data_IF_773850909929
#
_entry.id   IF_773850909929
#
_cell.length_a   1.000
_cell.length_b   1.000
_cell.length_c   1.000
_cell.angle_alpha   90.00
_cell.angle_beta   90.00
_cell.angle_gamma   90.00
#
_symmetry.space_group_name_H-M   'P 1'
#
loop_
_entity.id
_entity.type
_entity.pdbx_description
1 polymer ?
#
# COMPACT_ATOMS: atom_id res chain seq x y z
N UNK A 1 23.74 4.73 6.06
CA UNK A 1 21.96 4.14 5.52
C UNK A 1 21.65 3.80 7.03
N UNK A 2 20.62 4.15 7.24
CA UNK A 2 19.20 4.30 8.34
C UNK A 2 18.43 2.21 8.31
N UNK A 3 18.89 2.13 9.40
CA UNK A 3 18.32 0.66 9.27
C UNK A 3 16.39 0.90 8.74
N UNK A 4 15.92 0.11 7.97
CA UNK A 4 14.47 0.27 7.48
C UNK A 4 13.55 -0.33 8.72
N UNK A 5 13.06 -0.05 9.28
CA UNK A 5 11.54 -0.60 10.50
C UNK A 5 11.61 -2.17 10.13
N UNK A 6 11.79 -2.80 11.40
CA UNK A 6 11.76 -4.18 11.70
C UNK A 6 10.09 -4.54 11.86
N UNK A 7 9.60 -4.82 10.69
CA UNK A 7 8.32 -5.38 10.62
C UNK A 7 7.74 -6.66 11.05
N UNK A 8 8.90 -8.01 11.10
CA UNK A 8 8.98 -9.04 11.31
C UNK A 8 8.13 -9.22 12.50
N UNK A 9 8.43 -8.60 14.15
CA UNK A 9 8.08 -8.41 14.95
C UNK A 9 6.20 -7.81 15.05
N UNK A 10 6.04 -7.52 14.20
CA UNK A 10 4.85 -7.39 13.92
C UNK A 10 3.79 -8.35 13.21
N UNK A 11 4.78 -8.89 12.25
CA UNK A 11 3.59 -9.95 11.46
C UNK A 11 3.07 -10.78 12.47
N UNK A 12 2.75 -11.08 13.42
CA UNK A 12 1.85 -12.30 14.03
C UNK A 12 0.92 -11.55 14.86
N UNK A 13 1.53 -10.39 15.39
CA UNK A 13 -0.44 -9.41 15.72
C UNK A 13 -0.43 -8.53 14.96
N UNK A 14 -0.26 -8.23 13.40
CA UNK A 14 -0.93 -7.41 12.59
C UNK A 14 -2.15 -7.54 11.99
N UNK A 15 -2.42 -9.20 11.86
CA UNK A 15 -3.88 -9.01 11.62
C UNK A 15 -5.10 -8.84 12.71
N UNK A 16 -4.33 -9.57 13.64
CA UNK A 16 -5.47 -9.30 14.84
C UNK A 16 -5.57 -7.83 15.63
N UNK A 17 -5.01 -7.36 15.71
CA UNK A 17 -4.80 -5.76 15.81
C UNK A 17 -5.73 -5.05 14.72
N UNK A 18 -5.67 -5.11 13.50
CA UNK A 18 -6.21 -4.51 12.63
C UNK A 18 -7.11 -4.80 12.58
N UNK A 19 -7.79 -6.25 13.01
CA UNK A 19 -9.35 -6.33 13.05
C UNK A 19 -9.60 -6.31 14.43
N UNK A 20 -9.43 -5.79 15.59
CA UNK A 20 -9.55 -5.15 16.66
C UNK A 20 -9.38 -3.46 16.14
N UNK A 21 -9.06 -3.13 16.31
CA UNK A 21 -9.17 -1.31 16.04
C UNK A 21 -10.26 -0.86 14.53
N UNK A 22 -9.80 -1.62 13.59
CA UNK A 22 -10.98 -0.95 12.39
C UNK A 22 -11.60 -2.22 11.97
N UNK A 23 -11.44 -3.08 12.39
CA UNK A 23 -12.52 -4.11 11.88
C UNK A 23 -12.62 -4.56 10.37
N UNK A 24 -13.48 -4.53 9.98
CA UNK A 24 -13.51 -4.61 8.42
C UNK A 24 -12.68 -3.49 7.39
N UNK A 25 -13.19 -2.67 7.92
CA UNK A 25 -13.08 -0.98 7.23
C UNK A 25 -11.58 -1.13 6.68
N UNK A 26 -10.18 -1.57 7.34
CA UNK A 26 -9.35 -1.49 6.28
C UNK A 26 -9.77 -2.20 4.92
N UNK A 27 -9.90 -3.29 5.33
CA UNK A 27 -10.04 -4.42 4.47
C UNK A 27 -11.68 -3.93 2.89
N UNK A 28 -12.11 -3.38 3.18
CA UNK A 28 -13.14 -2.88 2.57
C UNK A 28 -12.65 -1.35 1.80
N UNK A 29 -11.54 -0.64 2.24
CA UNK A 29 -10.45 0.44 1.70
C UNK A 29 -9.38 -0.22 0.89
N UNK A 30 -8.97 -1.37 0.93
CA UNK A 30 -8.11 -2.24 0.45
C UNK A 30 -8.56 -2.81 -0.84
N UNK A 31 -9.70 -2.78 -1.12
CA UNK A 31 -10.57 -3.68 -2.14
C UNK A 31 -11.50 -2.75 -3.00
N UNK A 32 -11.47 -1.35 -2.80
CA UNK A 32 -12.85 -0.48 -3.03
C UNK A 32 -12.96 -0.75 -4.43
N UNK A 33 -11.46 -0.52 -5.63
CA UNK A 33 -11.32 -0.52 -6.46
C UNK A 33 -10.72 -1.91 -7.62
N UNK A 34 -11.23 -2.54 -6.40
CA UNK A 34 -10.69 -4.40 -7.01
C UNK A 34 -11.23 -4.33 -8.47
N UNK A 35 -12.89 -3.82 -8.33
CA UNK A 35 -13.29 -4.69 -9.32
C UNK A 35 -12.70 -3.87 -11.10
N UNK A 36 -11.83 -2.86 -10.93
CA UNK A 36 -11.27 -1.95 -11.89
C UNK A 36 -10.15 -2.37 -11.99
N UNK A 37 -9.62 -3.67 -11.47
CA UNK A 37 -7.99 -3.97 -11.62
C UNK A 37 -8.01 -5.14 -12.65
N UNK A 38 -9.50 -5.48 -13.05
CA UNK A 38 -9.63 -7.29 -13.53
C UNK A 38 -8.91 -7.21 -14.85
N UNK A 39 -8.32 -6.02 -15.44
CA UNK A 39 -7.87 -6.21 -17.16
C UNK A 39 -6.59 -6.20 -17.36
N UNK A 40 -5.75 -5.52 -15.75
CA UNK A 40 -4.39 -5.47 -15.75
C UNK A 40 -3.84 -6.91 -15.91
N UNK A 41 -2.79 -6.58 -16.59
CA UNK A 41 -1.18 -8.16 -16.61
C UNK A 41 -0.34 -8.39 -16.27
N UNK A 42 0.23 -7.02 -15.57
CA UNK A 42 1.28 -6.90 -14.49
C UNK A 42 1.72 -5.83 -13.55
N UNK A 43 1.22 -6.87 -12.74
CA UNK A 43 1.62 -6.26 -11.07
C UNK A 43 2.21 -5.93 -10.55
N UNK A 44 2.46 -4.71 -9.61
CA UNK A 44 3.85 -4.59 -8.92
C UNK A 44 2.55 -4.19 -7.94
N UNK A 45 2.89 -4.94 -6.31
CA UNK A 45 2.23 -4.46 -4.94
C UNK A 45 3.74 -3.97 -3.80
N UNK A 46 3.59 -3.05 -3.40
CA UNK A 46 4.60 -3.00 -2.39
C UNK A 46 3.55 -2.70 -1.27
N UNK A 47 4.68 -3.79 0.10
CA UNK A 47 4.08 -3.70 1.84
C UNK A 47 2.97 -4.20 1.54
N UNK A 48 2.43 -5.36 1.08
CA UNK A 48 0.82 -5.97 1.25
C UNK A 48 0.63 -7.11 3.01
N UNK A 49 1.81 -6.42 3.39
CA UNK A 49 1.49 -6.97 4.63
C UNK A 49 1.60 -8.61 4.18
N UNK A 50 0.89 -9.52 5.10
CA UNK A 50 0.33 -11.01 4.90
C UNK A 50 -0.46 -11.05 3.01
N UNK A 51 -0.16 -10.46 2.56
CA UNK A 51 -0.95 -11.02 1.07
C UNK A 51 -2.29 -11.12 0.85
N UNK A 52 -3.43 -10.72 1.74
CA UNK A 52 -4.49 -10.88 1.28
C UNK A 52 -5.09 -9.97 0.14
N UNK A 53 -4.67 -8.62 0.28
CA UNK A 53 -5.09 -7.89 -1.28
C UNK A 53 -4.52 -8.54 -2.22
N UNK A 54 -3.36 -9.01 -2.47
CA UNK A 54 -2.83 -9.89 -3.31
C UNK A 54 -3.23 -10.93 -3.88
N UNK A 55 -3.65 -11.95 -2.99
CA UNK A 55 -4.49 -13.21 -3.26
C UNK A 55 -5.74 -12.84 -3.40
N UNK A 56 -6.52 -11.49 -3.26
CA UNK A 56 -8.10 -11.25 -3.80
C UNK A 56 -7.79 -10.76 -5.07
N UNK A 57 -6.84 -10.21 -5.54
CA UNK A 57 -6.45 -9.57 -6.63
C UNK A 57 -6.22 -10.60 -7.84
N UNK A 58 -5.46 -12.04 -7.45
CA UNK A 58 -5.14 -12.80 -8.20
C UNK A 58 -6.90 -13.91 -8.25
N UNK A 59 -7.51 -13.40 -7.40
CA UNK A 59 -8.32 -14.51 -7.53
C UNK A 59 -9.66 -13.47 -8.49
N UNK A 60 -9.97 -12.13 -8.14
CA UNK A 60 -10.48 -11.52 -9.24
C UNK A 60 -10.21 -11.19 -10.67
N UNK A 61 -9.17 -11.44 -10.79
CA UNK A 61 -8.27 -11.44 -11.89
C UNK A 61 -7.06 -12.45 -12.63
N UNK A 62 -7.75 -13.30 -12.90
CA UNK A 62 -6.63 -14.22 -13.28
C UNK A 62 -5.24 -14.22 -14.49
N UNK A 63 -5.43 -13.05 -14.71
CA UNK A 63 -4.72 -13.16 -15.87
C UNK A 63 -3.02 -12.78 -15.44
N UNK A 64 -3.32 -11.67 -14.36
CA UNK A 64 -2.52 -10.92 -13.59
C UNK A 64 -1.03 -11.27 -13.13
N UNK A 65 -0.24 -11.34 -13.42
CA UNK A 65 1.16 -11.71 -12.71
C UNK A 65 1.68 -10.98 -11.91
N UNK A 66 1.74 -10.58 -10.51
CA UNK A 66 2.53 -9.81 -9.76
C UNK A 66 3.62 -10.31 -9.03
N UNK A 67 4.50 -8.78 -9.08
CA UNK A 67 5.82 -8.99 -8.30
C UNK A 67 5.58 -8.27 -6.69
N UNK A 68 5.59 -8.67 -6.14
CA UNK A 68 5.30 -8.44 -4.55
C UNK A 68 6.59 -7.80 -4.05
N UNK A 69 6.82 -6.75 -3.12
CA UNK A 69 8.40 -6.34 -2.65
C UNK A 69 7.88 -5.97 -1.04
N UNK A 70 8.07 -6.68 -0.35
CA UNK A 70 8.10 -6.68 1.36
C UNK A 70 9.77 -6.83 1.92
N UNK A 71 10.02 -5.42 2.98
CA UNK A 71 11.30 -5.81 3.59
C UNK A 71 11.19 -7.39 4.98
N UNK A 72 10.07 -7.17 5.31
CA UNK A 72 9.97 -8.65 5.93
C UNK A 72 9.73 -10.38 5.47
N UNK A 73 10.65 -11.21 5.36
CA UNK A 73 9.89 -12.62 5.30
C UNK A 73 9.44 -13.27 5.52
N UNK A 74 9.09 -12.77 6.98
CA UNK A 74 7.37 -13.58 7.34
C UNK A 74 6.10 -12.81 6.82
N UNK A 75 6.29 -11.57 6.25
CA UNK A 75 5.13 -11.41 5.38
C UNK A 75 5.29 -12.09 4.31
N UNK A 76 6.50 -12.28 3.57
CA UNK A 76 5.91 -12.48 1.63
C UNK A 76 5.83 -14.16 2.21
N UNK A 77 6.10 -14.78 3.12
CA UNK A 77 5.60 -16.14 3.23
C UNK A 77 4.17 -16.27 3.55
N UNK A 78 3.36 -15.41 4.60
CA UNK A 78 2.35 -15.20 4.75
C UNK A 78 1.55 -15.19 3.19
N UNK A 79 1.93 -14.11 2.49
CA UNK A 79 1.49 -13.49 0.81
C UNK A 79 1.28 -14.78 -0.08
N UNK A 80 2.34 -16.08 0.37
CA UNK A 80 2.63 -17.12 -0.45
C UNK A 80 1.74 -18.03 0.36
N UNK A 81 1.33 -18.20 1.37
CA UNK A 81 0.33 -19.07 1.63
C UNK A 81 -1.34 -18.52 1.49
N UNK A 82 -1.65 -17.33 1.75
CA UNK A 82 -2.83 -16.68 1.18
C UNK A 82 -2.86 -16.62 -0.35
N UNK A 83 -1.96 -16.66 -0.81
CA UNK A 83 -2.21 -16.71 -2.63
C UNK A 83 -2.73 -18.27 -3.18
N UNK A 84 -1.91 -19.32 -1.74
CA UNK A 84 -2.37 -20.42 -2.64
C UNK A 84 -1.66 -20.89 -3.65
N UNK A 85 -2.48 -21.95 -4.11
CA UNK A 85 -2.06 -22.28 -5.87
C UNK A 85 -2.11 -21.74 -6.93
N UNK A 86 -2.15 -19.91 -6.73
CA UNK A 86 -2.13 -18.70 -7.29
C UNK A 86 -1.10 -18.17 -7.22
N UNK A 87 0.02 -18.58 -5.77
CA UNK A 87 1.24 -18.56 -5.77
C UNK A 87 2.38 -18.58 -7.34
N UNK A 88 2.03 -19.69 -8.01
CA UNK A 88 2.54 -19.51 -9.39
C UNK A 88 2.69 -18.35 -10.05
N UNK A 89 1.67 -17.34 -9.93
CA UNK A 89 1.45 -16.44 -10.54
C UNK A 89 2.28 -14.54 -9.74
N UNK A 90 3.24 -15.35 -8.43
CA UNK A 90 3.09 -14.42 -7.63
C UNK A 90 4.93 -14.55 -7.54
N UNK A 91 6.10 -13.55 -7.90
CA UNK A 91 7.28 -13.25 -7.84
C UNK A 91 7.66 -12.33 -6.67
N UNK A 92 7.77 -12.84 -5.77
CA UNK A 92 8.22 -12.20 -4.01
C UNK A 92 9.84 -11.39 -4.16
N UNK A 93 9.80 -10.67 -3.50
CA UNK A 93 11.21 -9.61 -3.96
C UNK A 93 11.31 -9.55 -2.02
N UNK A 94 12.17 -10.06 -1.12
CA UNK A 94 12.06 -9.52 -0.30
C UNK A 94 13.45 -8.08 -0.52
N UNK A 95 12.81 -7.26 -0.36
CA UNK A 95 13.33 -5.50 -0.42
C UNK A 95 12.94 -4.56 0.15
N UNK A 96 13.49 -3.46 0.51
CA UNK A 96 12.92 -2.23 1.06
C UNK A 96 12.60 -1.88 -0.33
N UNK A 97 11.36 -1.09 -0.46
CA UNK A 97 10.53 -1.00 -1.50
C UNK A 97 11.27 0.61 -1.89
N UNK A 98 11.82 1.00 -1.10
CA UNK A 98 13.05 2.31 -1.12
C UNK A 98 14.01 2.70 -1.66
N UNK A 99 14.51 1.59 -2.24
CA UNK A 99 15.67 0.92 -2.61
C UNK A 99 15.69 -0.11 -3.85
N UNK A 100 14.50 -0.82 -3.70
CA UNK A 100 14.28 -1.61 -4.64
C UNK A 100 13.97 -0.67 -6.32
N UNK A 101 14.72 -1.31 -7.05
CA UNK A 101 14.49 -1.07 -8.52
C UNK A 101 13.23 -2.44 -9.06
N UNK A 102 12.70 -1.69 -9.79
CA UNK A 102 11.66 -2.66 -10.90
C UNK A 102 13.20 -3.53 -11.83
N UNK A 103 13.04 -4.36 -11.91
CA UNK A 103 13.81 -5.03 -13.30
C UNK A 103 12.98 -5.21 -14.34
N UNK A 104 11.70 -5.68 -14.37
CA UNK A 104 10.93 -6.13 -15.58
C UNK A 104 9.98 -4.08 -16.00
N UNK A 105 9.66 -4.24 -17.45
CA UNK A 105 9.05 -3.22 -17.90
C UNK A 105 7.46 -3.14 -17.93
N UNK A 106 7.00 -2.47 -18.12
CA UNK A 106 5.68 -1.89 -18.60
C UNK A 106 4.63 -2.74 -17.43
N UNK A 107 4.94 -2.11 -16.07
CA UNK A 107 3.54 -2.41 -15.05
C UNK A 107 2.49 -1.61 -15.49
N UNK A 108 1.12 -2.28 -15.61
CA UNK A 108 0.09 -1.85 -15.85
C UNK A 108 -0.86 -1.39 -14.73
N UNK A 109 -0.40 -1.97 -13.52
CA UNK A 109 -1.13 -2.28 -12.18
C UNK A 109 0.23 -2.13 -11.32
N UNK A 110 -0.06 -0.73 -10.22
CA UNK A 110 0.28 -0.43 -9.16
C UNK A 110 -0.53 -0.60 -7.99
N UNK A 111 -0.01 -1.16 -6.35
CA UNK A 111 -0.69 -1.57 -5.49
C UNK A 111 -0.05 -1.25 -4.54
N UNK A 112 -0.33 -0.05 -3.62
CA UNK A 112 -0.05 0.51 -2.40
C UNK A 112 -1.17 0.37 -1.44
N UNK A 113 -1.40 -0.33 0.03
CA UNK A 113 -2.05 0.22 1.09
C UNK A 113 -1.39 -0.30 2.63
N UNK A 114 -1.82 1.38 3.00
CA UNK A 114 -1.34 1.69 4.32
C UNK A 114 -0.08 1.26 4.53
N UNK A 115 0.68 1.98 3.28
CA UNK A 115 2.09 1.89 2.95
C UNK A 115 3.18 2.86 3.22
N UNK A 116 2.31 3.99 1.55
CA UNK A 116 3.12 5.46 2.07
C UNK A 116 2.92 5.94 2.89
N UNK A 117 2.14 5.72 3.88
CA UNK A 117 2.28 6.91 4.96
C UNK A 117 3.64 6.36 6.08
N UNK A 118 3.90 5.36 5.61
CA UNK A 118 5.08 4.97 6.41
C UNK A 118 6.36 5.54 5.62
N UNK A 119 6.24 6.20 4.64
CA UNK A 119 7.35 6.79 3.85
C UNK A 119 7.49 8.35 4.39
N UNK A 120 8.41 9.06 4.09
CA UNK A 120 8.78 10.67 4.04
C UNK A 120 7.51 11.24 2.84
N UNK A 121 7.44 12.67 2.72
CA UNK A 121 7.08 12.82 1.16
C UNK A 121 7.98 12.82 0.44
N UNK A 122 9.13 13.18 0.39
CA UNK A 122 10.27 13.35 -0.23
C UNK A 122 10.35 12.07 -0.90
N UNK A 123 10.67 10.55 0.01
CA UNK A 123 10.80 9.07 -0.14
C UNK A 123 9.62 8.86 -1.35
N UNK A 124 8.12 9.00 -0.93
CA UNK A 124 7.18 8.72 -1.39
C UNK A 124 7.15 9.51 -3.55
N UNK A 125 8.02 10.90 -3.25
CA UNK A 125 7.90 11.52 -4.56
C UNK A 125 9.17 10.43 -5.39
N UNK A 126 10.35 10.18 -4.77
CA UNK A 126 10.95 9.50 -5.27
C UNK A 126 10.92 8.01 -5.83
N UNK A 127 9.67 6.91 -4.80
CA UNK A 127 8.98 6.22 -5.18
C UNK A 127 8.54 6.38 -6.24
N UNK A 128 7.35 7.11 -6.67
CA UNK A 128 6.62 7.58 -7.40
C UNK A 128 7.11 7.95 -8.70
N UNK A 129 8.34 8.55 -9.18
CA UNK A 129 9.45 8.82 -10.01
C UNK A 129 9.79 7.47 -10.83
N UNK A 130 10.28 7.09 -9.37
CA UNK A 130 10.75 5.25 -9.90
C UNK A 130 9.76 4.25 -10.78
N UNK A 131 8.72 4.32 -10.45
CA UNK A 131 7.40 3.81 -10.63
C UNK A 131 6.86 4.23 -11.74
N UNK A 132 7.03 5.06 -12.08
CA UNK A 132 5.96 5.55 -13.47
C UNK A 132 7.46 5.36 -14.88
N UNK A 133 8.50 5.72 -14.21
CA UNK A 133 9.52 5.38 -15.57
C UNK A 133 9.80 3.70 -15.74
N UNK A 134 8.67 2.88 -14.74
CA UNK A 134 8.46 1.47 -14.91
C UNK A 134 7.34 1.44 -15.80
N UNK A 135 6.29 1.63 -15.62
CA UNK A 135 4.56 1.73 -16.06
C UNK A 135 4.40 2.09 -17.18
N UNK A 136 3.13 1.38 -17.98
CA UNK A 136 2.60 1.78 -19.39
C UNK A 136 1.83 2.90 -19.22
N UNK A 137 1.72 3.29 -20.43
CA UNK A 137 1.14 4.58 -20.16
C UNK A 137 -0.01 4.41 -19.74
N UNK A 138 -0.89 3.91 -19.93
CA UNK A 138 -1.96 3.25 -19.39
C UNK A 138 -2.34 2.81 -17.54
N UNK A 139 -1.02 2.81 -17.10
CA UNK A 139 -0.98 2.61 -16.20
C UNK A 139 -1.94 2.73 -14.80
N UNK A 140 -2.52 2.10 -13.53
CA UNK A 140 -2.89 2.65 -13.02
C UNK A 140 -2.47 2.14 -11.53
N UNK A 141 -2.83 3.17 -10.46
CA UNK A 141 -1.98 2.92 -9.61
C UNK A 141 -3.11 3.11 -8.07
N UNK A 142 -3.34 1.71 -7.54
CA UNK A 142 -4.99 2.06 -6.62
C UNK A 142 -3.74 2.42 -5.24
N UNK A 143 -4.28 2.98 -4.62
CA UNK A 143 -3.80 3.16 -2.84
C UNK A 143 -4.98 3.39 -2.41
N UNK A 144 -4.91 2.76 -0.89
CA UNK A 144 -5.40 3.03 0.26
C UNK A 144 -4.54 3.81 1.55
N UNK A 145 -5.05 4.62 1.85
CA UNK A 145 -4.45 5.02 2.97
C UNK A 145 -5.02 6.02 4.06
N UNK A 146 -4.46 6.27 5.52
CA UNK A 146 -5.33 6.88 6.35
C UNK A 146 -4.87 8.60 5.93
N UNK A 147 -6.38 9.48 6.26
CA UNK A 147 -6.25 10.78 6.26
C UNK A 147 -7.29 11.17 7.34
N UNK A 148 -6.63 12.50 7.48
CA UNK A 148 -7.54 13.58 8.62
C UNK A 148 -8.19 14.24 7.74
N UNK A 149 -9.64 14.22 7.93
CA UNK A 149 -10.79 15.13 7.42
C UNK A 149 -10.64 16.32 8.44
N UNK A 150 -10.92 17.74 6.98
CA UNK A 150 -10.33 19.16 7.58
C UNK A 150 -12.48 19.33 8.65
N UNK A 151 -12.46 18.28 9.20
CA UNK A 151 -13.69 18.81 10.00
C UNK A 151 -13.30 18.25 11.25
N UNK A 152 -14.61 18.55 12.46
CA UNK A 152 -14.17 18.32 13.98
C UNK A 152 -14.00 17.12 13.93
N UNK A 153 -14.39 15.86 13.62
CA UNK A 153 -13.70 14.67 13.29
C UNK A 153 -12.40 14.18 13.60
N UNK A 154 -11.74 15.24 12.46
CA UNK A 154 -10.82 14.82 12.11
C UNK A 154 -9.63 15.65 13.29
N UNK A 155 -10.49 16.54 13.73
CA UNK A 155 -9.42 17.09 14.85
C UNK A 155 -9.48 16.26 15.74
N UNK A 156 -10.93 16.23 16.36
CA UNK A 156 -10.92 15.37 17.99
C UNK A 156 -10.67 14.09 18.07
N UNK A 157 -10.83 12.88 16.84
CA UNK A 157 -11.16 11.80 16.77
C UNK A 157 -9.91 11.33 16.00
N UNK A 158 -10.06 11.63 14.69
CA UNK A 158 -8.83 10.92 13.62
C UNK A 158 -7.42 11.30 13.31
N UNK A 159 -7.05 12.77 14.14
CA UNK A 159 -6.18 12.99 13.97
C UNK A 159 -5.26 13.00 15.58
N UNK A 160 -5.82 12.60 16.61
CA UNK A 160 -5.28 11.74 17.60
C UNK A 160 -4.87 10.46 17.88
N UNK A 161 -5.59 9.65 17.03
CA UNK A 161 -5.89 8.34 16.15
C UNK A 161 -4.56 7.69 15.81
N UNK A 162 -4.95 8.62 14.49
CA UNK A 162 -3.10 8.36 13.70
C UNK A 162 -2.34 8.66 14.46
N UNK A 163 -1.71 10.31 15.15
CA UNK A 163 -0.74 10.22 16.30
C UNK A 163 -0.44 8.60 17.10
N UNK A 164 -1.66 8.16 17.53
CA UNK A 164 -1.70 6.79 18.65
C UNK A 164 -0.59 5.57 18.03
N UNK A 165 -1.81 5.77 16.54
CA UNK A 165 -0.95 4.72 15.36
C UNK A 165 0.81 4.66 15.49
N UNK A 166 1.04 6.08 14.93
CA UNK A 166 1.90 6.26 14.64
C UNK A 166 2.95 6.01 15.90
N UNK A 167 2.32 6.41 17.26
CA UNK A 167 3.32 6.28 18.43
C UNK A 167 3.32 4.63 18.67
N UNK A 168 2.91 3.85 18.47
CA UNK A 168 2.55 2.31 18.29
C UNK A 168 3.33 1.60 17.39
N UNK A 169 3.39 2.68 16.28
CA UNK A 169 4.60 1.72 14.99
C UNK A 169 5.94 2.11 15.37
N UNK A 170 6.14 3.37 16.10
CA UNK A 170 7.42 3.49 16.54
C UNK A 170 7.91 2.96 17.34
N UNK A 171 6.83 2.56 18.97
CA UNK A 171 7.38 1.87 19.25
C UNK A 171 7.87 0.18 18.92
N UNK A 172 6.97 -0.15 17.95
CA UNK A 172 6.63 -1.66 17.66
C UNK A 172 8.04 -1.70 16.67
N UNK A 173 8.16 -1.18 15.33
CA UNK A 173 8.83 -0.97 14.63
C UNK A 173 9.99 -0.41 14.19
N UNK A 174 10.01 0.51 15.32
CA UNK A 174 11.42 1.73 14.86
C UNK A 174 10.86 2.74 14.01
N UNK A 175 9.74 2.59 13.49
CA UNK A 175 9.18 3.61 12.13
C UNK A 175 9.28 4.84 12.80
N UNK A 176 10.03 5.82 12.19
CA UNK A 176 10.30 7.24 12.03
C UNK A 176 9.49 8.43 11.68
N UNK A 177 8.49 7.78 10.87
CA UNK A 177 7.96 9.03 9.93
C UNK A 177 6.60 9.52 11.15
N UNK A 178 6.62 10.75 11.45
CA UNK A 178 5.41 10.88 12.41
C UNK A 178 4.54 12.16 12.29
N UNK A 179 4.15 11.90 11.05
CA UNK A 179 2.86 12.76 10.30
C UNK A 179 2.71 11.83 8.69
N UNK A 180 1.39 12.42 8.56
CA UNK A 180 1.20 11.28 7.27
C UNK A 180 1.66 12.47 6.22
N UNK A 181 2.45 11.73 5.24
CA UNK A 181 3.16 12.25 4.11
C UNK A 181 2.42 12.74 2.97
N UNK A 182 2.58 14.21 2.39
CA UNK A 182 2.08 14.78 0.96
C UNK A 182 1.64 13.92 -0.01
N UNK A 183 1.79 12.74 -0.25
CA UNK A 183 1.68 11.52 -0.96
C UNK A 183 1.01 12.19 -2.43
N UNK A 184 -0.37 13.07 -2.42
CA UNK A 184 -1.19 13.27 -3.53
C UNK A 184 0.15 14.27 -4.01
N UNK A 185 0.30 15.27 -3.47
CA UNK A 185 1.19 16.07 -4.14
C UNK A 185 2.42 15.37 -5.07
N UNK A 186 2.79 14.66 -4.16
CA UNK A 186 4.23 13.89 -4.58
C UNK A 186 4.30 13.06 -5.45
N UNK A 187 2.82 12.32 -5.73
CA UNK A 187 1.93 11.29 -6.67
C UNK A 187 1.91 12.45 -8.04
N UNK A 188 1.38 13.78 -8.03
CA UNK A 188 0.81 14.74 -9.14
C UNK A 188 2.18 15.23 -9.43
N UNK A 189 3.29 15.27 -8.83
CA UNK A 189 4.01 16.43 -9.37
C UNK A 189 5.05 14.92 -10.23
N UNK A 190 5.00 13.42 -9.57
CA UNK A 190 5.12 12.57 -10.78
C UNK A 190 4.77 11.93 -11.60
N UNK A 191 3.87 12.76 -12.14
CA UNK A 191 2.83 12.26 -13.58
C UNK A 191 1.69 11.22 -13.46
N UNK A 192 0.97 11.33 -11.96
CA UNK A 192 -0.12 10.45 -11.92
C UNK A 192 -1.31 11.72 -11.76
N UNK A 193 -2.14 10.82 -12.33
CA UNK A 193 -3.61 12.19 -11.99
C UNK A 193 -4.63 11.08 -11.00
N UNK A 194 -4.91 11.57 -10.13
CA UNK A 194 -6.14 10.81 -9.40
C UNK A 194 -7.64 10.52 -10.16
N UNK A 195 -7.96 9.62 -10.07
CA UNK A 195 -9.21 9.44 -11.37
C UNK A 195 -10.52 8.93 -10.55
N UNK A 196 -10.34 8.31 -9.59
CA UNK A 196 -11.29 8.06 -8.30
C UNK A 196 -10.87 8.31 -7.07
N UNK A 197 -12.01 8.52 -6.00
CA UNK A 197 -11.64 8.30 -4.70
C UNK A 197 -13.07 7.83 -3.94
N UNK A 198 -13.03 6.76 -3.18
CA UNK A 198 -13.61 6.78 -1.92
C UNK A 198 -13.12 6.55 -0.70
N UNK A 199 -13.92 7.56 -0.23
CA UNK A 199 -14.06 8.11 1.75
C UNK A 199 -14.78 7.03 2.40
N UNK A 200 -13.98 6.12 3.44
CA UNK A 200 -14.73 5.43 4.33
C UNK A 200 -14.39 6.03 6.01
N UNK A 201 -15.25 5.46 6.87
CA UNK A 201 -15.11 5.42 7.94
C UNK A 201 -15.09 7.43 8.65
N UNK A 202 -16.03 8.31 8.22
CA UNK A 202 -16.24 9.77 8.14
C UNK A 202 -15.16 10.20 7.50
N UNK A 203 -14.00 9.70 6.70
CA UNK A 203 -13.36 10.00 5.71
C UNK A 203 -11.60 10.22 6.19
N UNK A 204 -11.57 9.40 7.88
CA UNK A 204 -10.23 8.77 8.07
C UNK A 204 -9.55 7.89 7.36
N UNK A 205 -10.40 6.54 6.29
CA UNK A 205 -9.57 6.07 5.25
C UNK A 205 -9.99 6.53 3.91
N UNK A 206 -9.12 6.12 3.01
CA UNK A 206 -9.44 6.82 1.55
C UNK A 206 -8.73 5.63 0.95
N UNK A 207 -9.70 5.56 0.00
CA UNK A 207 -9.30 4.64 -1.03
C UNK A 207 -9.18 5.49 -2.61
N UNK A 208 -8.00 5.24 -3.50
CA UNK A 208 -8.16 6.58 -4.57
C UNK A 208 -7.56 5.30 -5.84
N UNK A 209 -7.74 5.55 -7.01
CA UNK A 209 -7.36 4.98 -7.97
C UNK A 209 -6.46 6.31 -8.97
N UNK A 210 -5.46 6.61 -9.14
CA UNK A 210 -4.32 6.89 -10.17
C UNK A 210 -4.35 6.44 -11.29
N UNK A 211 -3.99 7.12 -12.31
CA UNK A 211 -3.56 6.88 -13.92
C UNK A 211 -1.95 7.64 -14.14
N UNK A 212 -1.90 6.92 -14.70
CA UNK A 212 -0.49 8.04 -15.57
C UNK A 212 -0.95 8.49 -16.57
N UNK A 213 0.19 9.70 -16.54
CA UNK A 213 -0.34 10.78 -17.55
C UNK A 213 1.00 10.59 -17.90
#
# INVERSE_FOLDING_TARGET
>A
MKRPPDFNRVAQIYAPMEKLTFGPWLWRCRCCFIQELKTQRIGLVLGDGDGRFTAKLLEENPLVLVDAVDASVEMLNKLRLNAGLRSARVRVHLADARAWVPEGSAYDLIATHFFLDCLATAEVAELARKIRARTSADAVWVVSEFTIPDNWFGWLVAGPLVRALYLAFFVLTGLRVQRLPKYREAMAEAGWARIKEQRLLAGLLVGELWRAQ
#
